data_IF_069755634145
#
_entry.id   IF_069755634145
#
_cell.length_a   1.000
_cell.length_b   1.000
_cell.length_c   1.000
_cell.angle_alpha   90.00
_cell.angle_beta   90.00
_cell.angle_gamma   90.00
#
_symmetry.space_group_name_H-M   'P 1'
#
loop_
_entity.id
_entity.type
_entity.pdbx_description
1 polymer ?
#
# COMPACT_ATOMS: atom_id res chain seq x y z
N UNK A 1 -0.22 -7.45 11.57
CA UNK A 1 -0.83 -6.52 10.90
C UNK A 1 -1.15 -5.41 11.53
N UNK A 2 -0.42 -4.56 11.20
CA UNK A 2 -0.79 -3.15 12.16
C UNK A 2 -1.80 -2.70 10.83
N UNK A 3 -3.47 -2.18 11.76
CA UNK A 3 -4.14 -0.93 11.49
C UNK A 3 -4.35 0.34 11.22
N UNK A 4 -3.74 0.92 10.95
CA UNK A 4 -3.15 2.23 11.14
C UNK A 4 -4.78 3.11 11.11
N UNK A 5 -5.90 2.90 10.37
CA UNK A 5 -6.87 3.77 9.94
C UNK A 5 -7.69 3.24 10.95
N UNK A 6 -8.51 4.50 11.66
CA UNK A 6 -9.52 4.44 12.79
C UNK A 6 -10.63 5.31 12.26
N UNK A 7 -11.29 4.30 12.41
CA UNK A 7 -12.78 4.80 12.18
C UNK A 7 -13.81 4.90 13.65
N UNK A 8 -14.24 5.80 13.56
CA UNK A 8 -15.14 5.85 14.79
C UNK A 8 -16.55 7.04 14.52
N UNK A 9 -17.39 6.48 14.60
CA UNK A 9 -18.76 7.71 14.39
C UNK A 9 -18.63 8.33 13.05
N UNK A 10 -18.56 9.36 12.40
CA UNK A 10 -17.96 9.45 11.02
C UNK A 10 -16.67 10.06 11.01
N UNK A 11 -16.31 10.31 12.04
CA UNK A 11 -14.52 10.57 12.28
C UNK A 11 -13.54 9.54 11.50
N UNK A 12 -12.55 9.92 10.71
CA UNK A 12 -11.54 8.68 10.59
C UNK A 12 -10.26 9.54 10.54
N UNK A 13 -9.44 8.51 11.36
CA UNK A 13 -7.73 9.14 11.75
C UNK A 13 -7.13 7.62 10.89
N UNK A 14 -5.79 8.06 11.47
CA UNK A 14 -4.53 7.32 11.21
C UNK A 14 -3.72 7.68 11.80
N UNK A 15 -3.34 6.16 12.62
CA UNK A 15 -2.64 6.23 13.67
C UNK A 15 -0.72 6.06 12.60
N UNK A 16 -0.17 6.05 13.85
CA UNK A 16 1.34 5.37 12.94
C UNK A 16 1.59 4.38 12.52
N UNK A 17 2.23 4.77 11.54
CA UNK A 17 3.00 3.72 9.98
C UNK A 17 4.14 4.47 9.88
N UNK A 18 4.81 3.28 8.62
CA UNK A 18 5.68 4.01 8.09
C UNK A 18 5.55 4.00 6.80
N UNK A 19 5.90 5.24 5.97
CA UNK A 19 6.03 5.87 5.02
C UNK A 19 6.56 6.69 4.39
N UNK A 20 7.00 6.96 3.18
CA UNK A 20 7.49 8.26 3.07
C UNK A 20 6.54 9.61 3.41
N UNK A 21 7.21 10.73 2.69
CA UNK A 21 6.19 11.85 2.94
C UNK A 21 4.90 11.84 1.42
N UNK A 22 5.54 11.09 0.34
CA UNK A 22 4.59 11.62 -0.83
C UNK A 22 3.40 9.91 -0.81
N UNK A 23 3.97 8.77 0.25
CA UNK A 23 3.14 7.91 0.40
C UNK A 23 2.10 8.40 1.38
N UNK A 24 2.33 9.21 2.16
CA UNK A 24 1.51 10.10 3.32
C UNK A 24 0.82 10.82 2.69
N UNK A 25 1.23 11.44 1.86
CA UNK A 25 0.03 12.42 0.56
C UNK A 25 -1.13 11.98 0.27
N UNK A 26 -0.65 10.43 -0.73
CA UNK A 26 -1.69 9.53 -0.96
C UNK A 26 -2.50 9.32 -0.38
N UNK A 27 -1.85 8.73 1.13
CA UNK A 27 -3.17 7.81 2.37
C UNK A 27 -3.88 8.98 2.43
N UNK A 28 -3.65 10.38 2.90
CA UNK A 28 -4.46 11.59 3.14
C UNK A 28 -5.46 11.78 1.85
N UNK A 29 -4.92 12.02 0.65
CA UNK A 29 -5.87 11.98 -0.51
C UNK A 29 -7.10 11.16 -0.81
N UNK A 30 -6.35 9.81 -0.78
CA UNK A 30 -7.16 8.34 -1.07
C UNK A 30 -8.57 8.20 0.52
N UNK A 31 -8.26 8.62 1.39
CA UNK A 31 -9.22 8.77 2.67
C UNK A 31 -10.13 10.10 2.10
N UNK A 32 -9.58 11.08 1.72
CA UNK A 32 -10.70 12.10 1.29
C UNK A 32 -11.36 11.45 0.14
N UNK A 33 -10.99 11.09 -0.88
CA UNK A 33 -11.44 10.88 -2.05
C UNK A 33 -12.75 9.09 -1.58
N UNK A 34 -12.11 8.33 -0.56
CA UNK A 34 -12.54 6.98 -0.66
C UNK A 34 -13.04 6.62 0.96
N UNK A 35 -12.81 7.48 2.13
CA UNK A 35 -12.55 6.98 3.09
C UNK A 35 -14.26 6.61 3.92
N UNK A 36 -14.93 7.37 2.95
CA UNK A 36 -16.32 7.03 3.08
C UNK A 36 -16.95 5.60 2.96
N UNK A 37 -16.40 4.85 2.51
CA UNK A 37 -16.54 3.50 2.19
C UNK A 37 -16.12 2.46 3.44
N UNK A 38 -15.06 3.44 4.38
CA UNK A 38 -15.04 2.33 5.37
C UNK A 38 -15.75 2.91 6.69
N UNK A 39 -16.91 3.54 6.83
CA UNK A 39 -18.17 3.80 7.29
C UNK A 39 -19.19 3.12 7.51
N UNK A 40 -18.92 1.59 7.73
CA UNK A 40 -19.57 0.71 7.92
C UNK A 40 -20.57 0.50 8.99
N UNK A 41 -22.05 0.25 8.90
CA UNK A 41 -22.85 0.09 10.16
C UNK A 41 -22.89 -1.10 11.13
N UNK A 42 -22.69 -0.97 12.27
CA UNK A 42 -23.37 -0.29 12.94
C UNK A 42 -22.56 1.30 13.69
N UNK A 43 -23.24 2.36 13.22
CA UNK A 43 -22.24 3.45 13.71
C UNK A 43 -22.00 3.12 15.07
N UNK A 44 -20.67 3.95 15.63
CA UNK A 44 -20.90 4.10 17.11
C UNK A 44 -19.20 2.85 17.34
N UNK A 45 -19.28 2.17 16.53
CA UNK A 45 -18.04 0.94 16.82
C UNK A 45 -16.88 1.49 16.46
N UNK A 46 -15.74 1.28 17.24
CA UNK A 46 -14.06 1.83 16.88
C UNK A 46 -14.00 1.10 15.96
N UNK A 47 -13.55 1.10 14.66
CA UNK A 47 -13.19 0.07 13.85
C UNK A 47 -11.62 0.90 13.61
N UNK A 48 -10.88 -0.63 12.97
CA UNK A 48 -9.31 -0.40 12.42
C UNK A 48 -9.74 -1.11 11.53
N UNK A 49 -8.46 -0.52 10.16
CA UNK A 49 -8.53 -0.69 8.93
C UNK A 49 -7.08 -1.10 8.74
N UNK A 50 -6.63 -1.82 8.12
CA UNK A 50 -5.27 -2.23 7.35
C UNK A 50 -5.34 -1.17 5.97
N UNK A 51 -4.22 -0.64 5.43
CA UNK A 51 -4.39 -0.20 3.83
C UNK A 51 -4.77 -1.15 3.26
N UNK A 52 -4.24 -2.39 3.19
CA UNK A 52 -5.02 -3.86 2.26
C UNK A 52 -6.43 -3.25 2.27
N UNK A 53 -7.07 -3.36 3.48
CA UNK A 53 -8.39 -3.83 3.75
C UNK A 53 -9.18 -2.61 2.99
N UNK A 54 -8.80 -1.48 3.25
CA UNK A 54 -8.95 0.04 2.57
C UNK A 54 -8.71 -0.18 0.99
N UNK A 55 -7.74 -0.45 0.28
CA UNK A 55 -7.82 -1.23 -0.66
C UNK A 55 -9.02 -2.27 -1.39
N UNK A 56 -9.18 -3.12 -0.71
CA UNK A 56 -9.90 -4.56 -0.79
C UNK A 56 -11.21 -3.26 -0.98
N UNK A 57 -11.62 -2.43 -0.07
CA UNK A 57 -13.23 -2.02 -0.16
C UNK A 57 -13.26 -1.33 -1.37
N UNK A 58 -12.29 -0.21 -1.64
CA UNK A 58 -12.20 0.53 -2.99
C UNK A 58 -12.45 -0.44 -4.00
N UNK A 59 -11.73 -1.59 -4.36
CA UNK A 59 -11.86 -2.39 -5.77
C UNK A 59 -13.19 -2.70 -5.92
N UNK A 60 -13.75 -3.27 -4.36
CA UNK A 60 -15.50 -3.80 -4.18
C UNK A 60 -16.36 -2.94 -4.88
N UNK A 61 -16.07 -1.79 -5.49
CA UNK A 61 -16.95 -0.38 -5.54
C UNK A 61 -16.63 -0.06 -6.66
N UNK A 62 -15.09 0.38 -6.82
CA UNK A 62 -15.13 1.27 -8.17
C UNK A 62 -14.32 0.35 -9.49
N UNK A 63 -14.21 0.50 -10.29
CA UNK A 63 -13.07 0.14 -11.51
C UNK A 63 -11.84 0.40 -11.35
N UNK A 64 -11.31 -0.64 -11.22
CA UNK A 64 -9.66 -0.61 -11.50
C UNK A 64 -9.25 -0.04 -12.81
N UNK A 65 -9.90 -0.59 -13.57
CA UNK A 65 -9.57 -0.17 -15.09
C UNK A 65 -9.53 1.46 -15.24
N UNK A 66 -10.09 2.27 -14.25
CA UNK A 66 -9.85 3.98 -14.35
C UNK A 66 -8.42 4.04 -13.99
N UNK A 67 -7.61 4.72 -14.73
CA UNK A 67 -6.09 4.92 -14.01
C UNK A 67 -6.14 5.59 -12.13
N UNK A 68 -7.11 6.28 -11.74
CA UNK A 68 -6.71 7.20 -10.54
C UNK A 68 -7.10 5.73 -9.66
N UNK A 69 -8.17 5.54 -9.67
CA UNK A 69 -8.30 4.27 -8.87
C UNK A 69 -7.29 2.70 -8.58
N UNK A 70 -6.70 3.00 -9.71
CA UNK A 70 -5.70 1.67 -9.97
C UNK A 70 -4.54 2.32 -9.32
N UNK A 71 -4.12 3.29 -9.45
CA UNK A 71 -2.92 3.90 -8.66
C UNK A 71 -2.88 4.11 -7.07
N UNK A 72 -4.83 4.45 -6.45
CA UNK A 72 -5.04 4.88 -5.44
C UNK A 72 -4.65 3.50 -4.65
N UNK A 73 -5.09 2.22 -5.35
CA UNK A 73 -5.15 0.60 -4.94
C UNK A 73 -3.86 0.23 -4.47
N UNK A 74 -2.57 0.51 -5.48
CA UNK A 74 -1.65 0.08 -5.66
C UNK A 74 -0.55 1.01 -5.00
N UNK A 75 -1.03 2.25 -4.72
CA UNK A 75 -0.35 3.23 -3.38
C UNK A 75 -0.12 2.41 -2.05
N UNK A 76 -1.40 2.43 -1.90
CA UNK A 76 -2.33 1.84 -0.23
C UNK A 76 -1.68 0.36 -0.45
N UNK A 77 -1.69 -0.24 -1.08
CA UNK A 77 -1.14 -2.05 -1.49
C UNK A 77 0.34 -2.00 -0.81
N UNK A 78 1.17 -0.88 -1.13
CA UNK A 78 2.61 -0.42 -1.30
C UNK A 78 2.95 -0.18 0.31
N UNK A 79 2.18 0.79 0.67
CA UNK A 79 2.66 1.36 1.79
C UNK A 79 2.22 -0.04 3.06
N UNK A 80 0.91 -0.75 2.75
CA UNK A 80 0.84 -1.73 3.76
C UNK A 80 1.74 -2.64 3.52
N UNK A 81 2.56 -3.14 2.22
CA UNK A 81 3.47 -4.16 2.35
C UNK A 81 5.22 -3.57 2.95
N UNK A 82 5.27 -1.98 2.66
CA UNK A 82 6.37 -1.68 3.24
C UNK A 82 6.06 -1.43 5.01
N UNK A 83 4.89 -1.05 5.42
CA UNK A 83 4.91 -1.17 6.86
C UNK A 83 4.93 -2.38 7.36
N UNK A 84 4.57 -3.40 6.55
CA UNK A 84 5.14 -4.81 7.35
C UNK A 84 6.20 -5.24 7.18
N UNK A 85 7.17 -4.75 6.39
CA UNK A 85 8.52 -4.82 6.28
C UNK A 85 9.57 -4.61 6.97
N UNK A 86 9.13 -3.01 7.48
CA UNK A 86 9.79 -2.38 8.40
C UNK A 86 8.90 -2.89 10.09
N UNK A 87 7.88 -3.14 10.11
CA UNK A 87 7.76 -3.81 11.28
C UNK A 87 8.56 -5.40 11.90
N UNK A 88 8.99 -6.08 10.63
CA UNK A 88 9.63 -7.22 10.64
C UNK A 88 11.41 -6.51 11.00
N UNK A 89 11.86 -4.96 10.64
CA UNK A 89 13.25 -4.82 11.03
C UNK A 89 13.48 -4.62 9.41
N UNK A 90 13.23 -4.83 8.41
CA UNK A 90 13.64 -4.58 7.28
C UNK A 90 13.07 -3.59 6.28
N UNK A 91 14.49 -2.27 6.20
CA UNK A 91 14.77 -1.37 5.83
C UNK A 91 15.21 -1.11 4.86
N UNK A 92 16.06 -2.09 4.31
CA UNK A 92 16.78 -2.68 2.84
C UNK A 92 16.28 -3.62 2.39
N UNK A 93 15.16 -3.94 1.66
CA UNK A 93 14.80 -5.36 1.24
C UNK A 93 15.82 -5.73 -0.03
N UNK A 94 16.04 -4.86 -0.31
CA UNK A 94 17.28 -4.89 -1.72
C UNK A 94 18.38 -5.59 -1.13
N UNK A 95 19.41 -5.20 -0.11
CA UNK A 95 20.41 -6.12 0.74
C UNK A 95 20.07 -6.58 2.00
N UNK A 96 18.66 -6.63 2.27
CA UNK A 96 18.99 -7.79 3.50
C UNK A 96 18.36 -9.43 3.28
N UNK A 97 17.22 -8.91 2.16
CA UNK A 97 16.70 -10.11 1.27
C UNK A 97 17.23 -10.62 0.21
N UNK A 98 17.01 -9.79 -0.79
CA UNK A 98 17.80 -10.41 -1.78
C UNK A 98 18.89 -10.29 -2.44
N UNK A 99 19.69 -10.26 -0.96
CA UNK A 99 21.41 -9.85 -0.77
C UNK A 99 22.24 -9.06 -1.40
N UNK A 100 21.65 -7.74 -1.80
CA UNK A 100 22.24 -7.23 -2.41
C UNK A 100 22.53 -6.87 -4.06
N UNK A 101 23.00 -5.73 -4.53
CA UNK A 101 23.37 -5.93 -6.14
C UNK A 101 23.04 -4.78 -6.82
N UNK A 102 22.11 -4.39 -7.74
CA UNK A 102 21.41 -3.44 -8.78
C UNK A 102 19.77 -3.86 -8.58
N UNK A 103 19.84 -3.17 -6.79
CA UNK A 103 18.28 -2.61 -6.97
C UNK A 103 17.87 -1.84 -7.91
N UNK A 104 16.69 -2.88 -8.18
CA UNK A 104 15.46 -2.21 -9.67
C UNK A 104 16.14 -2.44 -10.59
N UNK A 105 16.80 -3.54 -11.16
CA UNK A 105 16.97 -4.00 -12.27
C UNK A 105 17.32 -5.35 -12.05
N UNK A 106 16.69 -5.94 -13.29
CA UNK A 106 16.72 -7.69 -13.38
C UNK A 106 15.75 -8.17 -12.53
N UNK A 107 15.33 -9.59 -12.79
CA UNK A 107 14.66 -10.26 -11.97
C UNK A 107 14.58 -10.65 -10.38
N UNK A 108 15.73 -9.88 -9.75
CA UNK A 108 16.09 -9.76 -8.75
C UNK A 108 15.43 -10.10 -7.16
N UNK A 109 13.94 -9.68 -7.70
CA UNK A 109 13.58 -10.30 -6.41
C UNK A 109 11.99 -10.52 -6.69
N UNK A 110 10.82 -11.58 -6.46
CA UNK A 110 9.89 -12.08 -6.74
C UNK A 110 9.04 -11.20 -7.07
N UNK A 111 9.22 -9.92 -6.09
CA UNK A 111 7.73 -8.43 -5.36
C UNK A 111 8.64 -7.51 -6.79
N UNK A 112 9.88 -7.47 -7.21
CA UNK A 112 10.30 -6.43 -7.63
C UNK A 112 10.74 -5.47 -6.26
N UNK A 113 11.65 -4.44 -6.71
CA UNK A 113 12.52 -3.44 -6.22
C UNK A 113 11.84 -2.21 -6.52
N UNK A 114 11.85 -1.12 -6.28
CA UNK A 114 12.10 0.47 -6.39
C UNK A 114 13.26 0.75 -5.37
N UNK A 115 14.17 1.21 -6.94
CA UNK A 115 15.69 1.51 -6.76
C UNK A 115 15.49 3.06 -5.89
N UNK A 116 14.59 3.87 -5.46
CA UNK A 116 14.40 4.60 -4.35
C UNK A 116 14.37 4.48 -3.25
N UNK A 117 13.17 3.27 -2.84
CA UNK A 117 13.25 3.36 -1.57
C UNK A 117 13.86 2.08 -1.24
N UNK A 118 14.24 0.99 -2.15
CA UNK A 118 14.72 -0.11 -1.62
C UNK A 118 13.72 -0.89 -1.23
N UNK A 119 12.81 -1.05 -1.11
CA UNK A 119 11.97 -1.86 -0.45
C UNK A 119 10.90 -2.49 -1.72
N UNK A 120 10.10 -3.64 -1.80
CA UNK A 120 9.23 -3.65 -2.82
C UNK A 120 8.41 -2.85 -3.20
N UNK A 121 8.33 -2.54 -4.59
CA UNK A 121 7.49 -1.92 -5.22
C UNK A 121 6.54 -2.44 -5.92
N UNK A 122 5.49 -2.64 -5.63
CA UNK A 122 4.59 -3.49 -6.70
C UNK A 122 4.49 -2.85 -7.86
N UNK A 123 5.24 -4.38 -8.64
CA UNK A 123 5.26 -4.29 -10.08
C UNK A 123 3.34 -4.81 -10.41
N UNK A 124 3.66 -3.94 -11.49
CA UNK A 124 2.06 -4.38 -12.09
C UNK A 124 2.48 -6.11 -12.40
N UNK A 125 2.29 -6.51 -12.05
CA UNK A 125 1.69 -8.12 -12.68
C UNK A 125 0.77 -7.93 -13.93
N UNK A 126 1.98 -7.84 -14.91
CA UNK A 126 1.10 -7.53 -16.23
C UNK A 126 2.42 -7.53 -16.94
N UNK A 127 2.66 -8.61 -17.38
CA UNK A 127 4.54 -8.91 -18.68
C UNK A 127 5.33 -9.15 -18.00
N UNK A 128 5.58 -10.90 -17.55
CA UNK A 128 6.86 -11.18 -17.70
C UNK A 128 6.70 -11.69 -19.73
N UNK A 129 7.58 -11.56 -19.96
CA UNK A 129 8.31 -12.18 -21.18
C UNK A 129 6.99 -11.86 -22.63
N UNK A 130 7.80 -11.34 -23.49
CA UNK A 130 8.67 -11.92 -24.50
C UNK A 130 9.85 -11.37 -25.33
N UNK A 131 11.23 -11.68 -25.28
CA UNK A 131 12.00 -11.85 -26.08
C UNK A 131 11.85 -11.46 -27.25
N UNK A 132 12.39 -10.59 -28.48
CA UNK A 132 13.04 -11.12 -29.70
C UNK A 132 14.49 -9.63 -29.40
#
# INVERSE_FOLDING_TARGET
>A
MNKPIVVHMDIIGVGEYFASDEDAEIVLSALNSYGFLLKVPPKGVLRRWSFGEFADAIEAVYDTAEPRTAATVQALRRIQLTSELREQGITDYCGQVCGGGECGSGPTCVYGIDPRTHLPGIEHTGEAHETL
#
